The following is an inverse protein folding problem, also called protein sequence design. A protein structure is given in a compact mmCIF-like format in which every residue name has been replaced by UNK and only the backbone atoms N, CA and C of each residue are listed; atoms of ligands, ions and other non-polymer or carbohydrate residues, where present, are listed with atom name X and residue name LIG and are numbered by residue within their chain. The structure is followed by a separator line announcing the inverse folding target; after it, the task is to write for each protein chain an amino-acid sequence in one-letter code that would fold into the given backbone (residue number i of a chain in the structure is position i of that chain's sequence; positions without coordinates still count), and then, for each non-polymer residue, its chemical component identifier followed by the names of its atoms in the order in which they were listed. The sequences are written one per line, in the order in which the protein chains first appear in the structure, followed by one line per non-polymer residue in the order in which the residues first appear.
data_IF_550404834990
#
_entry.id   IF_550404834990
#
_cell.length_a   1.000
_cell.length_b   1.000
_cell.length_c   1.000
_cell.angle_alpha   90.00
_cell.angle_beta   90.00
_cell.angle_gamma   90.00
#
_symmetry.space_group_name_H-M   'P 1'
#
loop_
_entity.id
_entity.type
_entity.pdbx_description
1 polymer ?
#
# COMPACT_ATOMS: atom_id res chain seq x y z
N UNK A 1 8.00 8.26 -1.28
CA UNK A 1 8.56 7.67 -2.15
C UNK A 1 8.19 7.29 -3.32
N UNK A 2 8.71 7.28 -4.36
CA UNK A 2 8.33 7.60 -6.04
C UNK A 2 8.02 6.36 -6.51
N UNK A 3 7.16 5.78 -7.58
CA UNK A 3 7.51 4.81 -8.07
C UNK A 3 8.72 4.32 -8.87
N UNK A 4 9.27 4.93 -9.29
CA UNK A 4 10.24 5.00 -10.38
C UNK A 4 12.03 4.75 -9.09
N UNK A 5 11.49 5.58 -7.71
CA UNK A 5 12.43 5.09 -6.80
C UNK A 5 12.39 3.31 -6.20
N UNK A 6 11.40 3.24 -6.24
CA UNK A 6 10.96 1.62 -5.28
C UNK A 6 11.17 0.97 -6.44
N UNK A 7 10.77 0.88 -7.66
CA UNK A 7 11.58 0.21 -9.28
C UNK A 7 13.18 0.09 -9.08
N UNK A 8 13.85 1.16 -9.15
CA UNK A 8 15.49 0.99 -8.76
C UNK A 8 16.01 0.14 -7.40
N UNK A 9 15.09 -0.18 -6.31
CA UNK A 9 15.40 -0.91 -5.23
C UNK A 9 15.27 -2.06 -5.86
N UNK A 10 13.69 -2.25 -6.62
CA UNK A 10 13.42 -3.84 -6.77
C UNK A 10 14.67 -4.16 -7.92
N UNK A 11 15.19 -4.01 -9.07
CA UNK A 11 15.92 -4.37 -9.83
C UNK A 11 17.25 -4.52 -9.79
N UNK A 12 17.36 -4.13 -8.30
CA UNK A 12 18.66 -5.33 -7.62
C UNK A 12 18.24 -6.62 -7.48
N UNK A 13 17.19 -6.61 -7.15
CA UNK A 13 16.44 -7.99 -6.85
C UNK A 13 16.57 -9.56 -7.70
N UNK A 14 16.36 -10.85 -7.45
CA UNK A 14 15.99 -11.52 -8.61
C UNK A 14 14.67 -11.21 -9.04
N UNK A 15 14.39 -11.60 -10.47
CA UNK A 15 12.86 -11.52 -10.63
C UNK A 15 11.64 -12.64 -10.57
N UNK A 16 12.50 -13.93 -9.62
CA UNK A 16 11.46 -14.50 -9.12
C UNK A 16 11.44 -14.67 -7.42
N UNK A 17 11.88 -13.14 -6.74
CA UNK A 17 11.54 -12.86 -5.48
C UNK A 17 10.53 -12.38 -4.95
N UNK A 18 9.54 -13.34 -3.98
CA UNK A 18 8.58 -12.73 -3.22
C UNK A 18 8.58 -11.12 -3.06
N UNK A 19 7.49 -10.59 -3.12
CA UNK A 19 7.39 -8.79 -2.42
C UNK A 19 6.13 -9.00 -1.42
N UNK A 20 6.45 -9.02 0.11
CA UNK A 20 6.09 -9.14 1.40
C UNK A 20 5.65 -6.95 1.59
N UNK A 21 4.43 -7.07 2.40
CA UNK A 21 4.21 -5.67 3.14
C UNK A 21 4.77 -5.99 4.44
N UNK A 22 5.94 -5.72 5.42
CA UNK A 22 5.74 -5.46 6.41
C UNK A 22 5.46 -4.35 7.25
N UNK A 23 4.41 -4.17 8.00
CA UNK A 23 4.33 -3.45 8.93
C UNK A 23 4.36 -3.17 10.35
N UNK A 24 5.41 -2.95 11.19
CA UNK A 24 6.16 -2.60 12.24
C UNK A 24 5.09 -1.81 13.41
N UNK A 25 4.71 -2.10 14.39
CA UNK A 25 4.14 -1.60 15.01
C UNK A 25 5.04 -0.59 15.45
N UNK A 26 3.98 0.76 16.39
CA UNK A 26 4.60 1.93 17.23
C UNK A 26 4.97 1.23 18.36
N UNK A 27 6.69 1.29 18.83
CA UNK A 27 7.25 0.79 19.59
C UNK A 27 6.99 2.00 20.82
N UNK A 28 6.19 1.57 22.12
CA UNK A 28 6.49 2.62 23.10
C UNK A 28 7.59 2.41 23.96
N UNK A 29 7.70 3.59 24.74
CA UNK A 29 9.02 4.02 25.31
C UNK A 29 8.76 2.66 26.66
N UNK A 30 7.47 2.33 27.11
CA UNK A 30 7.17 1.14 28.52
C UNK A 30 7.52 0.31 27.69
N UNK A 31 7.41 -0.34 26.19
CA UNK A 31 7.10 -1.43 25.68
C UNK A 31 7.95 -2.17 24.85
N UNK A 32 9.05 -2.87 25.41
CA UNK A 32 10.38 -2.95 24.21
C UNK A 32 9.80 -4.45 22.96
N UNK A 33 8.32 -4.77 23.31
CA UNK A 33 8.05 -5.55 22.54
C UNK A 33 7.79 -4.68 20.50
N UNK A 34 8.56 -5.27 19.90
CA UNK A 34 8.49 -5.15 18.58
C UNK A 34 7.51 -5.88 18.28
N UNK A 35 6.35 -5.71 17.61
CA UNK A 35 5.51 -6.55 16.60
C UNK A 35 5.43 -6.06 14.66
N UNK A 36 5.88 -7.48 14.28
CA UNK A 36 5.84 -6.94 13.30
C UNK A 36 4.83 -7.94 12.53
N UNK A 37 4.01 -7.41 11.88
CA UNK A 37 2.81 -8.00 10.47
C UNK A 37 3.29 -8.17 9.35
N UNK A 38 3.18 -9.28 8.62
CA UNK A 38 3.77 -9.70 7.14
C UNK A 38 2.33 -9.88 6.33
N UNK A 39 2.15 -9.45 5.38
CA UNK A 39 1.12 -9.69 4.29
C UNK A 39 1.92 -9.75 2.50
N UNK A 40 1.33 -11.06 1.80
CA UNK A 40 1.76 -10.57 0.38
C UNK A 40 1.10 -9.39 -0.17
N UNK A 41 1.51 -9.23 -0.78
CA UNK A 41 0.81 -8.25 -1.70
C UNK A 41 0.05 -8.68 -3.23
N UNK A 42 -1.27 -8.70 -2.34
CA UNK A 42 -2.22 -9.68 -3.46
C UNK A 42 -2.71 -8.38 -4.69
N UNK A 43 -2.45 -7.34 -4.56
CA UNK A 43 -3.21 -5.87 -5.07
C UNK A 43 -2.28 -4.68 -5.20
N UNK A 44 -2.98 -3.80 -6.48
CA UNK A 44 -2.07 -2.56 -6.72
C UNK A 44 -3.27 -2.20 -6.98
N UNK A 45 -3.77 -0.77 -6.51
CA UNK A 45 -4.16 0.26 -7.24
C UNK A 45 -4.26 2.04 -7.23
N UNK A 46 -4.53 2.79 -8.06
CA UNK A 46 -4.28 4.13 -8.00
C UNK A 46 -5.44 4.61 -6.41
N UNK A 47 -5.07 5.06 -5.98
CA UNK A 47 -5.40 6.18 -4.88
C UNK A 47 -5.30 7.89 -5.31
N UNK A 48 -6.40 8.70 -5.27
CA UNK A 48 -7.08 9.87 -5.16
C UNK A 48 -7.08 10.28 -3.93
N UNK A 49 -6.49 11.12 -3.59
CA UNK A 49 -6.85 11.83 -2.12
C UNK A 49 -8.21 12.41 -2.04
N UNK A 50 -8.99 12.85 -2.11
CA UNK A 50 -10.72 13.09 -1.51
C UNK A 50 -10.77 14.49 -1.55
N UNK A 51 -9.23 15.15 -0.96
CA UNK A 51 -9.25 16.66 -0.36
C UNK A 51 -8.39 17.43 -1.98
N UNK A 52 -8.63 16.80 -2.74
CA UNK A 52 -8.19 17.59 -4.17
C UNK A 52 -9.11 18.65 -4.40
N UNK A 53 -9.14 20.00 -3.70
CA UNK A 53 -10.71 20.78 -3.35
C UNK A 53 -9.50 21.52 -5.21
N UNK A 54 -10.53 21.56 -6.52
CA UNK A 54 -10.70 22.32 -7.27
C UNK A 54 -9.77 23.74 -7.91
N UNK A 55 -9.40 23.90 -6.63
CA UNK A 55 -8.39 25.33 -6.68
C UNK A 55 -6.94 24.65 -6.46
N UNK A 56 -6.38 23.74 -6.12
CA UNK A 56 -5.52 23.74 -5.80
C UNK A 56 -3.73 23.94 -7.25
N UNK A 57 -3.05 24.28 -7.14
CA UNK A 57 -1.97 24.26 -8.74
C UNK A 57 -1.20 23.16 -8.36
N UNK A 58 -1.37 21.88 -7.59
CA UNK A 58 -0.92 20.69 -7.68
C UNK A 58 -2.08 19.86 -7.94
N UNK A 59 -2.77 19.14 -9.16
CA UNK A 59 -3.12 18.44 -9.41
C UNK A 59 -3.04 17.09 -8.62
N UNK A 60 -3.93 16.34 -7.62
CA UNK A 60 -3.58 15.61 -6.67
C UNK A 60 -2.84 14.66 -7.11
N UNK A 61 -1.15 14.54 -6.53
CA UNK A 61 -0.33 13.75 -6.75
C UNK A 61 -0.61 12.16 -6.51
N UNK A 62 -0.49 11.36 -7.64
CA UNK A 62 -1.82 9.99 -7.93
C UNK A 62 -0.64 9.08 -7.22
N UNK A 63 -1.08 8.99 -5.95
CA UNK A 63 -0.63 7.82 -5.21
C UNK A 63 -0.74 6.29 -5.84
N UNK A 64 -0.10 5.33 -5.52
CA UNK A 64 -0.79 4.15 -5.64
C UNK A 64 -0.30 3.42 -4.52
N UNK A 65 -1.31 2.66 -4.30
CA UNK A 65 -1.37 1.55 -3.14
C UNK A 65 -0.80 0.45 -3.47
N UNK A 66 -0.31 -0.62 -2.84
CA UNK A 66 0.23 -1.99 -2.53
C UNK A 66 -0.58 -2.28 -1.38
N UNK A 67 -1.47 -3.47 -1.39
CA UNK A 67 -2.77 -4.23 -0.75
C UNK A 67 -2.06 -5.91 -0.87
N UNK A 68 -2.26 -5.65 0.64
CA UNK A 68 -1.95 -6.63 1.70
C UNK A 68 -2.56 -7.13 3.00
N UNK A 69 -3.40 -8.04 3.17
CA UNK A 69 -3.78 -8.05 4.55
C UNK A 69 -4.09 -9.92 4.31
N UNK A 70 -4.85 -9.93 5.60
CA UNK A 70 -5.22 -11.59 5.01
C UNK A 70 -6.56 -11.48 4.13
N UNK A 71 -6.12 -12.82 3.72
CA UNK A 71 -6.95 -13.12 2.46
C UNK A 71 -8.54 -12.68 2.07
N UNK A 72 -9.06 -13.28 3.54
CA UNK A 72 -10.89 -12.57 3.60
C UNK A 72 -11.00 -11.09 3.94
N UNK A 73 -10.44 -10.37 4.09
CA UNK A 73 -10.43 -8.91 4.34
C UNK A 73 -9.99 -8.30 3.04
N UNK A 74 -8.92 -8.51 2.50
CA UNK A 74 -8.18 -8.16 0.90
C UNK A 74 -9.01 -8.58 -0.15
N UNK A 75 -9.89 -9.33 0.11
CA UNK A 75 -11.15 -9.58 -1.33
C UNK A 75 -12.07 -8.87 -0.82
N UNK A 76 -12.63 -8.69 0.41
CA UNK A 76 -13.86 -7.85 1.00
C UNK A 76 -13.52 -6.77 0.29
N UNK A 77 -12.67 -5.78 0.51
CA UNK A 77 -11.95 -4.36 0.56
C UNK A 77 -11.56 -4.68 -1.19
N UNK A 78 -11.16 -5.46 -2.00
CA UNK A 78 -11.43 -5.51 -3.42
C UNK A 78 -12.71 -5.37 -3.94
N UNK A 79 -13.67 -6.29 -3.37
CA UNK A 79 -14.92 -6.25 -3.82
C UNK A 79 -15.57 -5.14 -3.75
N UNK A 80 -15.56 -4.41 -2.58
CA UNK A 80 -15.91 -3.10 -2.18
C UNK A 80 -15.76 -2.03 -3.18
N UNK A 81 -14.65 -1.60 -3.50
CA UNK A 81 -13.54 -0.61 -4.52
C UNK A 81 -14.42 -0.96 -6.19
N UNK A 82 -14.25 -1.77 -6.29
CA UNK A 82 -14.54 -2.68 -8.03
C UNK A 82 -16.14 -2.41 -7.44
N UNK A 83 -17.19 -2.16 -6.86
CA UNK A 83 -18.53 -1.73 -7.16
C UNK A 83 -19.05 -0.60 -6.51
N UNK A 84 -18.05 0.97 -7.02
CA UNK A 84 -18.38 1.91 -6.87
C UNK A 84 -20.12 2.31 -8.12
N UNK A 85 -20.42 1.46 -8.68
CA UNK A 85 -21.32 1.90 -9.62
C UNK A 85 -22.75 0.80 -9.44
N UNK A 86 -23.44 1.01 -9.30
CA UNK A 86 -24.84 -0.35 -8.80
C UNK A 86 -25.94 1.15 -8.57
#
# INVERSE_FOLDING_TARGET
MRVHELIDILSDQPPETEVEIAIVAPVDADNDDITVDRYFVDGVLPWQDAEDDEESDNPGELTIWLVGGEEPDVNAFLDAIEQPDA
#
